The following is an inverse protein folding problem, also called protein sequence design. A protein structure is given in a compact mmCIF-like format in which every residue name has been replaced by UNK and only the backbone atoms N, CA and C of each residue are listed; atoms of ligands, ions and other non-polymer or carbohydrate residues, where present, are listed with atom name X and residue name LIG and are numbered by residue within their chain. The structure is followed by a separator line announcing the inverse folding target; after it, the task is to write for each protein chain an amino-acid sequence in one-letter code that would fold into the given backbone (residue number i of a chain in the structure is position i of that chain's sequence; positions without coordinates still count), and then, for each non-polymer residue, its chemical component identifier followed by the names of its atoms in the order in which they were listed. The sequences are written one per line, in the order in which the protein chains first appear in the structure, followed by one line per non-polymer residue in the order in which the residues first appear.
data_IF_137235781461
#
_entry.id   IF_137235781461
#
_cell.length_a   1.000
_cell.length_b   1.000
_cell.length_c   1.000
_cell.angle_alpha   90.00
_cell.angle_beta   90.00
_cell.angle_gamma   90.00
#
_symmetry.space_group_name_H-M   'P 1'
#
loop_
_entity.id
_entity.type
_entity.pdbx_description
1 polymer ?
#
# COMPACT_ATOMS: atom_id res chain seq x y z
N UNK A 1 3.46 7.55 13.18
CA UNK A 1 4.56 6.71 13.86
C UNK A 1 5.67 7.35 14.84
N UNK A 2 6.07 6.62 15.59
CA UNK A 2 6.34 6.85 16.95
C UNK A 2 7.93 7.07 16.54
N UNK A 3 8.49 6.65 15.21
CA UNK A 3 10.08 7.10 14.85
C UNK A 3 10.08 7.72 14.00
N UNK A 4 11.44 8.93 14.00
CA UNK A 4 11.44 9.51 13.26
C UNK A 4 11.69 9.35 11.23
N UNK A 5 11.60 9.45 10.58
CA UNK A 5 11.71 9.03 8.70
C UNK A 5 13.48 9.63 8.93
N UNK A 6 14.00 8.91 8.24
CA UNK A 6 15.62 8.86 7.95
C UNK A 6 15.54 8.36 6.49
N UNK A 7 15.12 9.44 5.62
CA UNK A 7 14.95 8.86 4.11
C UNK A 7 16.30 9.38 3.42
N UNK A 8 17.12 10.12 3.68
CA UNK A 8 18.61 10.07 3.20
C UNK A 8 19.57 8.46 3.63
N UNK A 9 19.56 8.11 4.75
CA UNK A 9 20.24 7.35 5.04
C UNK A 9 19.49 5.61 4.76
N UNK A 10 18.23 5.22 4.42
CA UNK A 10 17.34 5.17 3.34
C UNK A 10 18.10 4.71 1.91
N UNK A 11 18.43 5.69 1.61
CA UNK A 11 18.52 5.98 -0.28
C UNK A 11 19.93 5.75 -0.30
N UNK A 12 20.68 5.56 0.77
CA UNK A 12 22.25 5.34 0.67
C UNK A 12 22.32 4.19 1.05
N UNK A 13 21.41 3.85 2.31
CA UNK A 13 22.18 2.24 2.14
C UNK A 13 21.47 1.37 1.07
N UNK A 14 20.19 1.99 0.43
CA UNK A 14 19.57 1.17 -0.84
C UNK A 14 20.89 1.13 -2.20
N UNK A 15 21.36 2.15 -2.28
CA UNK A 15 22.63 2.65 -2.82
C UNK A 15 23.70 1.81 -3.27
N UNK A 16 23.92 1.37 -1.83
CA UNK A 16 25.32 0.43 -1.22
C UNK A 16 24.53 -0.73 -1.89
N UNK A 17 23.58 -1.30 -1.51
CA UNK A 17 23.30 -2.68 -1.93
C UNK A 17 23.19 -2.85 -3.60
N UNK A 18 22.59 -1.45 -3.72
CA UNK A 18 22.71 -2.11 -5.58
C UNK A 18 23.83 -2.21 -5.97
N UNK A 19 24.86 -1.19 -5.39
CA UNK A 19 26.35 -1.48 -5.93
C UNK A 19 26.65 -2.90 -5.60
N UNK A 20 26.71 -3.62 -4.51
CA UNK A 20 27.11 -5.01 -4.45
C UNK A 20 26.10 -6.07 -5.13
N UNK A 21 24.96 -6.07 -5.73
CA UNK A 21 24.23 -6.44 -6.29
C UNK A 21 24.45 -6.48 -7.66
N UNK A 22 24.86 -5.18 -8.32
CA UNK A 22 25.26 -4.69 -9.38
C UNK A 22 26.94 -5.56 -9.86
N UNK A 23 28.00 -5.59 -8.71
CA UNK A 23 28.91 -6.61 -9.16
C UNK A 23 28.97 -8.35 -9.42
N UNK A 24 27.82 -8.60 -8.18
CA UNK A 24 27.49 -10.42 -8.55
C UNK A 24 26.24 -10.18 -9.46
N UNK A 25 26.09 -9.40 -10.56
CA UNK A 25 25.18 -9.37 -11.43
C UNK A 25 23.86 -10.16 -11.43
N UNK A 26 23.53 -9.57 -9.80
CA UNK A 26 22.23 -10.24 -9.00
C UNK A 26 20.94 -8.79 -9.84
N UNK A 27 19.55 -8.89 -9.82
CA UNK A 27 18.73 -7.34 -10.03
C UNK A 27 18.93 -6.90 -8.98
N UNK A 28 18.45 -5.68 -9.29
CA UNK A 28 18.49 -4.63 -8.55
C UNK A 28 16.96 -4.10 -7.44
N UNK A 29 17.14 -4.08 -6.18
CA UNK A 29 16.50 -4.00 -5.19
C UNK A 29 16.41 -2.48 -4.84
N UNK A 30 14.22 -2.72 -5.21
CA UNK A 30 13.86 -0.98 -4.49
C UNK A 30 12.38 -1.18 -3.74
N UNK A 31 11.94 -0.13 -3.31
CA UNK A 31 11.54 -0.25 -2.04
C UNK A 31 9.91 -1.43 -2.94
N UNK A 32 9.33 -1.58 -2.05
CA UNK A 32 7.55 -2.05 -2.46
C UNK A 32 6.83 -1.27 -2.14
N UNK A 33 5.95 -0.74 -2.89
CA UNK A 33 4.94 0.41 -2.54
C UNK A 33 3.56 -0.28 -2.09
N UNK A 34 3.49 -1.75 -2.93
CA UNK A 34 1.98 -2.05 -2.11
C UNK A 34 2.37 -2.83 -0.74
N UNK A 35 3.39 -3.12 -0.63
CA UNK A 35 3.87 -4.30 0.15
C UNK A 35 4.28 -3.86 1.09
N UNK A 36 5.04 -2.62 1.57
CA UNK A 36 5.26 -2.06 2.54
C UNK A 36 3.97 -1.44 3.30
N UNK A 37 3.23 -0.71 2.76
CA UNK A 37 1.88 -0.47 3.35
C UNK A 37 1.11 -1.11 4.09
N UNK A 38 0.81 -2.39 3.16
CA UNK A 38 0.17 -3.62 3.70
C UNK A 38 1.07 -4.19 5.25
N UNK A 39 2.38 -4.31 4.68
CA UNK A 39 3.34 -5.33 6.02
C UNK A 39 3.15 -3.64 7.60
N UNK A 40 2.43 -2.48 7.57
CA UNK A 40 2.36 -1.87 8.31
C UNK A 40 1.18 -2.14 8.89
N UNK A 41 0.01 -1.77 7.87
CA UNK A 41 -1.23 -2.06 8.09
C UNK A 41 -1.40 -3.45 8.67
N UNK A 42 -0.78 -4.28 8.65
CA UNK A 42 -0.85 -5.98 9.69
C UNK A 42 -0.31 -5.69 10.53
N UNK A 43 0.39 -4.75 11.08
CA UNK A 43 1.25 -4.36 12.30
C UNK A 43 0.38 -3.37 12.67
N UNK A 44 -0.80 -2.55 12.30
CA UNK A 44 -1.54 -1.72 12.87
C UNK A 44 -2.52 -2.25 13.75
N UNK A 45 -2.67 -1.57 15.17
CA UNK A 45 -4.24 -1.98 16.44
C UNK A 45 -5.18 -1.15 15.78
N UNK A 46 -6.62 -1.18 15.24
CA UNK A 46 -7.65 -0.42 14.88
C UNK A 46 -8.68 -0.85 15.77
N UNK A 47 -8.85 0.73 15.90
CA UNK A 47 -10.47 0.64 16.80
C UNK A 47 -11.78 1.58 15.58
N UNK A 48 -12.68 0.98 16.17
CA UNK A 48 -13.69 1.67 15.85
C UNK A 48 -14.61 2.72 16.25
N UNK A 49 -14.18 3.48 15.74
CA UNK A 49 -14.90 4.87 16.59
C UNK A 49 -16.48 5.37 15.93
N UNK A 50 -17.21 5.33 16.77
CA UNK A 50 -18.66 6.27 16.08
C UNK A 50 -18.35 7.46 16.12
N UNK A 51 -18.51 8.24 14.92
CA UNK A 51 -18.24 9.31 14.98
C UNK A 51 -19.32 9.73 13.94
N UNK A 52 -20.59 11.23 14.52
CA UNK A 52 -21.57 11.75 13.44
C UNK A 52 -22.35 10.65 13.10
N UNK A 53 -22.44 9.11 13.36
CA UNK A 53 -23.21 7.95 13.53
C UNK A 53 -22.77 7.38 12.37
N UNK A 54 -21.83 7.48 12.04
CA UNK A 54 -20.91 6.54 11.39
C UNK A 54 -20.12 5.71 11.42
N UNK A 55 -19.89 4.51 11.56
CA UNK A 55 -18.20 3.62 11.80
C UNK A 55 -17.31 4.24 11.41
N UNK A 56 -16.48 4.48 12.21
CA UNK A 56 -15.07 4.68 11.05
C UNK A 56 -14.16 3.85 11.89
N UNK A 57 -12.85 3.23 10.86
CA UNK A 57 -11.94 2.57 11.49
C UNK A 57 -10.85 3.75 11.83
N UNK A 58 -10.38 3.72 12.74
CA UNK A 58 -8.98 4.71 13.04
C UNK A 58 -8.32 4.14 13.42
N UNK A 59 -6.84 4.37 12.78
CA UNK A 59 -5.22 3.53 13.27
C UNK A 59 -5.01 3.84 14.39
N UNK A 60 -5.02 3.62 15.63
CA UNK A 60 -4.76 3.86 17.24
C UNK A 60 -3.26 3.81 17.33
N UNK A 61 -2.53 2.44 17.12
CA UNK A 61 -1.40 2.58 17.32
C UNK A 61 -0.58 1.46 15.90
N UNK A 62 0.54 1.58 15.63
CA UNK A 62 1.43 0.78 14.54
C UNK A 62 2.11 0.25 15.41
N UNK A 63 2.66 -1.13 15.28
CA UNK A 63 4.15 -1.31 15.85
C UNK A 63 4.76 -1.93 15.52
N UNK A 64 5.66 -0.72 15.80
CA UNK A 64 7.16 -0.25 14.91
C UNK A 64 8.19 -1.60 14.66
N UNK A 65 8.24 -2.52 13.97
CA UNK A 65 9.06 -3.91 14.51
C UNK A 65 10.22 -4.21 13.56
N UNK A 66 11.15 -4.26 13.61
CA UNK A 66 12.76 -4.64 12.83
C UNK A 66 12.65 -6.10 12.48
N UNK A 67 12.35 -7.09 13.70
CA UNK A 67 12.34 -8.56 13.89
C UNK A 67 11.31 -8.95 12.71
N UNK A 68 10.24 -8.49 12.45
CA UNK A 68 9.26 -9.22 11.13
C UNK A 68 10.01 -8.93 9.70
N UNK A 69 10.70 -7.54 9.55
CA UNK A 69 11.44 -7.85 7.86
C UNK A 69 12.11 -8.72 7.94
N UNK A 70 13.15 -8.72 9.31
CA UNK A 70 14.12 -9.58 9.25
C UNK A 70 13.98 -10.97 8.88
N UNK A 71 13.24 -11.38 9.88
CA UNK A 71 12.60 -13.16 9.71
C UNK A 71 11.70 -12.98 8.48
N UNK A 72 11.27 -12.56 7.34
CA UNK A 72 10.63 -12.65 6.45
C UNK A 72 11.82 -12.60 5.32
N UNK A 73 12.91 -11.77 5.36
CA UNK A 73 14.27 -12.11 4.09
C UNK A 73 14.99 -13.56 4.86
N UNK A 74 14.95 -13.85 5.82
CA UNK A 74 15.46 -14.99 6.12
C UNK A 74 14.50 -16.48 5.55
N UNK A 75 13.34 -16.24 5.87
CA UNK A 75 12.38 -17.32 5.08
C UNK A 75 12.48 -16.70 3.69
N UNK A 76 12.90 -16.12 2.90
CA UNK A 76 12.78 -16.07 2.11
C UNK A 76 13.98 -16.75 1.25
N UNK A 77 15.36 -16.45 2.22
CA UNK A 77 16.77 -17.37 1.69
C UNK A 77 16.19 -18.75 2.10
N UNK A 78 15.27 -19.21 2.88
CA UNK A 78 15.34 -20.91 3.16
C UNK A 78 14.16 -21.12 2.00
N UNK A 79 13.62 -20.46 1.71
CA UNK A 79 12.58 -20.67 0.89
C UNK A 79 13.39 -21.28 -0.49
N UNK A 80 14.43 -20.87 -1.03
CA UNK A 80 15.43 -21.83 -2.04
C UNK A 80 15.16 -23.15 -1.99
N UNK A 81 15.71 -23.76 -0.84
CA UNK A 81 15.61 -25.07 0.12
C UNK A 81 14.27 -25.91 -0.30
N UNK A 82 13.10 -24.73 -0.12
CA UNK A 82 12.03 -25.71 0.48
C UNK A 82 10.47 -25.78 -0.86
N UNK A 83 11.69 -24.68 -1.99
CA UNK A 83 11.37 -25.14 -3.37
C UNK A 83 10.83 -26.50 -4.20
N UNK A 84 11.61 -27.60 -3.84
CA UNK A 84 11.31 -28.83 -4.44
C UNK A 84 10.46 -29.16 -3.61
N UNK A 85 10.04 -29.16 -2.49
CA UNK A 85 9.07 -29.94 -1.52
C UNK A 85 8.75 -28.77 -0.19
N UNK A 86 7.85 -28.27 0.38
CA UNK A 86 6.47 -28.34 0.06
C UNK A 86 6.27 -27.83 -0.91
N UNK A 87 6.87 -26.58 -1.02
CA UNK A 87 6.17 -25.36 -1.85
C UNK A 87 5.88 -25.43 -3.59
N UNK A 88 6.22 -26.74 -3.80
CA UNK A 88 5.04 -27.08 -4.52
C UNK A 88 4.03 -27.38 -5.05
N UNK A 89 3.21 -27.72 -3.43
CA UNK A 89 2.23 -27.95 -3.74
C UNK A 89 1.34 -27.31 -3.78
N UNK A 90 2.08 -25.34 -3.38
CA UNK A 90 0.81 -24.49 -3.86
C UNK A 90 0.34 -24.01 -4.77
N UNK A 91 -0.97 -24.35 -5.30
CA UNK A 91 -1.54 -23.49 -6.60
C UNK A 91 -1.24 -22.35 -6.97
N UNK A 92 -0.82 -22.25 -8.29
CA UNK A 92 -0.55 -20.67 -8.49
C UNK A 92 -1.95 -19.66 -8.36
N UNK A 93 -2.86 -20.60 -8.61
CA UNK A 93 -4.75 -20.08 -8.43
C UNK A 93 -4.25 -19.36 -7.04
N UNK A 94 -3.59 -19.65 -5.84
CA UNK A 94 -4.03 -19.38 -4.58
C UNK A 94 -3.38 -18.05 -4.58
N UNK A 95 -1.94 -17.70 -5.30
CA UNK A 95 -1.23 -16.89 -5.24
C UNK A 95 -1.66 -15.76 -6.15
N UNK A 96 -2.19 -15.93 -7.43
CA UNK A 96 -3.18 -14.62 -8.12
C UNK A 96 -4.17 -14.63 -6.98
N UNK A 97 -5.15 -15.19 -6.54
CA UNK A 97 -6.01 -14.71 -5.34
C UNK A 97 -5.61 -14.17 -4.24
N UNK A 98 -4.26 -13.93 -3.39
CA UNK A 98 -4.00 -12.98 -2.68
C UNK A 98 -3.51 -11.80 -3.80
N UNK A 99 -3.37 -12.36 -5.07
CA UNK A 99 -2.19 -10.66 -6.10
C UNK A 99 -3.70 -9.90 -5.70
N UNK A 100 -4.57 -10.11 -6.22
CA UNK A 100 -6.11 -9.71 -6.50
C UNK A 100 -6.36 -9.01 -5.31
N UNK A 101 -6.29 -9.63 -3.88
CA UNK A 101 -7.13 -8.97 -2.44
C UNK A 101 -5.58 -8.01 -2.34
N UNK A 102 -4.65 -8.05 -2.52
CA UNK A 102 -3.53 -7.23 -2.29
C UNK A 102 -4.12 -5.79 -3.03
N UNK A 103 -4.28 -6.35 -4.11
CA UNK A 103 -4.82 -4.91 -5.38
C UNK A 103 -5.95 -4.16 -4.36
N UNK A 104 -6.58 -4.95 -4.85
CA UNK A 104 -8.15 -4.24 -3.98
C UNK A 104 -7.65 -3.63 -2.94
N UNK A 105 -7.12 -4.08 -1.74
CA UNK A 105 -6.90 -3.52 -0.29
C UNK A 105 -5.96 -2.50 -0.78
N UNK A 106 -5.12 -2.71 -1.58
CA UNK A 106 -4.04 -1.47 -1.99
C UNK A 106 -5.17 0.01 -2.70
N UNK A 107 -6.40 -0.57 -3.12
CA UNK A 107 -7.01 1.09 -3.33
C UNK A 107 -7.61 1.29 -2.06
N UNK A 108 -7.96 0.90 -0.93
CA UNK A 108 -8.27 1.35 0.31
C UNK A 108 -7.28 2.44 0.96
N UNK A 109 -8.22 3.82 1.48
CA UNK A 109 -6.96 4.72 1.43
C UNK A 109 -6.44 5.90 0.51
N UNK A 110 -7.04 5.64 -0.59
CA UNK A 110 -6.51 6.32 -1.84
C UNK A 110 -7.18 7.33 -2.27
N UNK A 111 -6.80 8.48 -2.07
CA UNK A 111 -8.11 9.91 -2.13
C UNK A 111 -8.12 9.97 -3.61
N UNK A 112 -7.32 9.35 -4.68
CA UNK A 112 -7.87 9.70 -6.27
C UNK A 112 -9.13 8.15 -6.34
N UNK A 113 -9.16 7.20 -5.86
CA UNK A 113 -10.01 6.16 -5.85
C UNK A 113 -11.44 6.91 -5.17
N UNK A 114 -11.34 6.84 -3.93
CA UNK A 114 -12.26 7.78 -2.97
C UNK A 114 -12.89 8.65 -3.97
N UNK A 115 -11.94 9.89 -4.58
CA UNK A 115 -12.92 10.58 -5.18
C UNK A 115 -13.75 10.13 -6.51
N UNK A 116 -13.07 9.11 -7.39
CA UNK A 116 -13.56 8.51 -8.47
C UNK A 116 -15.04 7.93 -7.73
N UNK A 117 -14.90 7.58 -6.84
CA UNK A 117 -16.26 6.53 -6.16
C UNK A 117 -17.19 7.72 -5.93
N UNK A 118 -17.04 8.57 -5.21
CA UNK A 118 -17.88 9.95 -5.48
C UNK A 118 -18.38 10.56 -6.60
N UNK A 119 -17.90 10.02 -7.83
CA UNK A 119 -18.49 10.57 -9.29
C UNK A 119 -20.00 9.57 -9.36
N UNK A 120 -19.50 8.29 -8.63
CA UNK A 120 -21.28 7.44 -8.60
C UNK A 120 -22.15 7.10 -7.49
N UNK A 121 -21.49 8.43 -6.50
CA UNK A 121 -21.90 8.27 -5.22
C UNK A 121 -23.22 9.68 -5.89
N UNK A 122 -24.51 9.43 -4.79
CA UNK A 122 -25.47 10.61 -4.67
C UNK A 122 -25.31 11.33 -3.79
N UNK A 123 -25.44 12.47 -4.25
CA UNK A 123 -24.73 13.75 -3.43
C UNK A 123 -25.27 14.15 -2.25
N UNK A 124 -26.48 13.20 -1.73
CA UNK A 124 -26.95 13.45 -0.95
C UNK A 124 -26.24 12.58 0.56
N UNK A 125 -25.64 11.32 -0.34
CA UNK A 125 -24.74 9.94 0.56
C UNK A 125 -23.35 10.53 0.66
N UNK A 126 -22.83 11.82 0.50
CA UNK A 126 -21.07 12.17 0.36
C UNK A 126 -20.97 12.00 1.70
N UNK A 127 -19.96 11.41 1.95
CA UNK A 127 -19.52 11.70 3.90
C UNK A 127 -18.87 13.01 4.30
N UNK A 128 -18.62 13.02 5.46
CA UNK A 128 -18.20 14.74 5.42
C UNK A 128 -17.04 14.86 5.96
N UNK A 129 -16.52 14.60 4.37
CA UNK A 129 -14.93 14.97 4.81
C UNK A 129 -14.94 16.38 4.49
N UNK A 130 -13.30 16.46 4.54
CA UNK A 130 -12.26 17.81 4.77
C UNK A 130 -12.77 18.81 3.91
N UNK A 131 -12.30 17.92 2.55
CA UNK A 131 -12.40 18.51 0.70
C UNK A 131 -13.73 18.77 0.49
N UNK A 132 -14.79 17.93 1.12
CA UNK A 132 -16.00 18.29 0.12
C UNK A 132 -16.65 19.41 1.03
N UNK A 133 -16.43 19.64 1.99
CA UNK A 133 -16.63 21.08 2.80
C UNK A 133 -15.99 22.71 2.23
N UNK A 134 -14.78 22.15 1.87
CA UNK A 134 -14.25 23.57 1.57
C UNK A 134 -14.08 24.16 0.18
N UNK A 135 -14.66 22.93 -0.98
CA UNK A 135 -14.28 22.74 -2.35
C UNK A 135 -15.69 22.73 -3.28
N UNK A 136 -15.82 23.78 -3.63
CA UNK A 136 -17.18 23.31 -4.67
C UNK A 136 -17.07 22.07 -5.88
N UNK A 137 -18.06 20.75 -5.91
CA UNK A 137 -18.05 19.90 -6.32
C UNK A 137 -17.52 20.07 -7.58
N UNK A 138 -17.74 20.52 -8.42
CA UNK A 138 -17.27 20.61 -9.89
C UNK A 138 -16.31 21.18 -10.06
N UNK A 139 -15.41 21.61 -9.00
CA UNK A 139 -13.71 21.34 -9.20
C UNK A 139 -13.22 20.41 -9.06
N UNK A 140 -13.82 19.57 -8.09
CA UNK A 140 -13.59 18.35 -7.78
C UNK A 140 -13.59 17.62 -8.64
N UNK A 141 -14.68 17.54 -9.13
CA UNK A 141 -15.14 16.82 -10.48
C UNK A 141 -13.86 16.86 -11.99
N UNK A 142 -13.88 18.69 -12.26
CA UNK A 142 -12.48 18.59 -12.89
C UNK A 142 -11.52 17.93 -13.02
N UNK A 143 -10.53 18.00 -10.96
CA UNK A 143 -9.76 17.86 -10.88
C UNK A 143 -9.56 16.05 -11.07
N UNK A 144 -10.55 15.51 -10.56
CA UNK A 144 -10.45 14.07 -10.92
C UNK A 144 -10.38 13.15 -11.90
N UNK A 145 -11.04 14.07 -12.94
CA UNK A 145 -10.78 14.23 -14.37
C UNK A 145 -9.45 13.69 -15.09
N UNK A 146 -8.75 14.98 -15.05
CA UNK A 146 -7.47 14.93 -14.93
C UNK A 146 -6.45 14.30 -14.36
N UNK A 147 -6.86 13.83 -13.05
CA UNK A 147 -6.04 12.63 -13.17
C UNK A 147 -6.15 11.39 -13.52
N UNK A 148 -7.90 11.35 -13.84
CA UNK A 148 -7.80 9.96 -13.89
C UNK A 148 -7.19 9.92 -16.03
N UNK A 149 -7.32 11.46 -16.62
CA UNK A 149 -6.72 11.20 -17.91
C UNK A 149 -4.96 10.72 -17.52
N UNK A 150 -4.35 11.58 -16.38
CA UNK A 150 -2.94 10.97 -16.67
C UNK A 150 -2.99 10.11 -16.15
N UNK A 151 -3.16 9.51 -15.35
CA UNK A 151 -3.20 7.88 -15.42
C UNK A 151 -3.34 7.07 -16.20
N UNK A 152 -4.49 7.27 -16.74
CA UNK A 152 -4.73 6.35 -18.61
C UNK A 152 -3.78 6.29 -19.82
N UNK A 153 -2.97 8.14 -19.27
CA UNK A 153 -1.50 8.19 -20.30
C UNK A 153 -0.57 7.44 -19.88
N UNK A 154 -0.20 7.32 -18.52
CA UNK A 154 0.40 6.65 -17.75
C UNK A 154 0.42 4.88 -18.24
N UNK A 155 -0.82 4.41 -18.22
CA UNK A 155 -0.84 3.42 -18.26
C UNK A 155 -0.75 2.30 -19.87
N UNK A 156 -0.96 3.64 -21.11
CA UNK A 156 -0.94 3.22 -22.59
C UNK A 156 0.12 2.70 -22.55
#
# INVERSE_FOLDING_TARGET
LKKGSAYHWDLFVVGVINIFLSIFTLPWMHAAIPHSPLHMRNLADVEERVDQGHVHQIIVRVRETRLTGIFSHILIGLSIFLLPYPLSYIPVAVLDGLFLYMAVTALDGNQLFERIILLFTEQAAYPPNHYIRRVPQRKVHQFTGFQVLQLAVMCA
#
